data_IF_731683105755
#
_entry.id   IF_731683105755
#
_cell.length_a   1.000
_cell.length_b   1.000
_cell.length_c   1.000
_cell.angle_alpha   90.00
_cell.angle_beta   90.00
_cell.angle_gamma   90.00
#
_symmetry.space_group_name_H-M   'P 1'
#
loop_
_entity.id
_entity.type
_entity.pdbx_description
1 polymer ?
#
# COMPACT_ATOMS: atom_id res chain seq x y z
N UNK A 1 -0.87 4.20 -21.57
CA UNK A 1 0.41 5.27 -21.65
C UNK A 1 1.60 4.64 -21.77
N UNK A 2 2.42 4.98 -22.07
CA UNK A 2 4.14 4.26 -22.31
C UNK A 2 5.28 5.01 -21.73
N UNK A 3 5.61 4.77 -20.99
CA UNK A 3 7.02 5.49 -20.66
C UNK A 3 7.95 4.78 -20.85
N UNK A 4 9.31 5.34 -20.98
CA UNK A 4 10.21 4.76 -21.25
C UNK A 4 11.71 4.89 -20.10
N UNK A 5 12.28 3.87 -19.48
CA UNK A 5 12.48 4.07 -18.59
C UNK A 5 14.45 3.36 -18.79
N UNK A 6 15.23 4.60 -18.72
CA UNK A 6 16.50 3.66 -18.51
C UNK A 6 16.78 2.76 -17.12
N UNK A 7 16.77 1.57 -17.06
CA UNK A 7 16.96 0.47 -15.66
C UNK A 7 18.42 0.43 -15.44
N UNK A 8 19.12 0.86 -14.29
CA UNK A 8 20.39 0.52 -13.74
C UNK A 8 20.91 -0.15 -14.02
N UNK A 9 21.89 -0.48 -13.96
CA UNK A 9 22.41 -2.21 -13.93
C UNK A 9 22.22 -3.11 -12.51
N UNK A 10 22.33 -2.33 -11.66
CA UNK A 10 21.94 -2.89 -10.30
C UNK A 10 20.81 -3.41 -10.46
N UNK A 11 19.61 -2.88 -10.79
CA UNK A 11 17.90 -3.08 -11.42
C UNK A 11 18.27 -4.37 -11.81
N UNK A 12 19.10 -4.65 -13.33
CA UNK A 12 19.02 -5.28 -13.86
C UNK A 12 19.68 -7.22 -13.49
N UNK A 13 20.52 -7.33 -12.65
CA UNK A 13 20.58 -8.03 -11.88
C UNK A 13 19.44 -8.54 -11.60
N UNK A 14 18.64 -7.60 -10.51
CA UNK A 14 17.50 -8.39 -10.05
C UNK A 14 16.60 -8.59 -10.42
N UNK A 15 16.26 -8.17 -11.42
CA UNK A 15 14.81 -8.67 -12.69
C UNK A 15 15.95 -10.19 -13.11
N UNK A 16 16.65 -10.32 -13.57
CA UNK A 16 17.21 -11.66 -14.26
C UNK A 16 16.81 -12.54 -12.51
N UNK A 17 17.04 -12.22 -11.13
CA UNK A 17 16.81 -13.15 -10.38
C UNK A 17 15.16 -13.58 -10.48
N UNK A 18 14.45 -12.48 -10.16
CA UNK A 18 13.43 -12.40 -10.04
C UNK A 18 12.42 -13.37 -11.43
N UNK A 19 12.49 -13.11 -12.21
CA UNK A 19 12.50 -13.84 -13.66
C UNK A 19 12.39 -15.04 -13.64
N UNK A 20 13.50 -15.70 -13.37
CA UNK A 20 14.00 -16.74 -12.97
C UNK A 20 13.39 -17.91 -11.65
N UNK A 21 13.34 -17.01 -10.83
CA UNK A 21 12.51 -17.65 -9.45
C UNK A 21 10.77 -17.78 -9.87
N UNK A 22 10.36 -16.11 -10.50
CA UNK A 22 8.91 -16.39 -10.83
C UNK A 22 8.35 -17.18 -12.35
N UNK A 23 9.41 -17.72 -12.87
CA UNK A 23 9.35 -17.50 -14.28
C UNK A 23 7.97 -17.01 -14.97
N UNK A 24 9.02 -15.87 -15.21
CA UNK A 24 8.36 -14.56 -15.61
C UNK A 24 9.12 -14.04 -16.83
N UNK A 25 8.95 -13.13 -17.84
CA UNK A 25 9.69 -12.47 -18.76
C UNK A 25 10.18 -11.23 -17.85
N UNK A 26 11.08 -10.69 -18.36
CA UNK A 26 11.80 -9.52 -17.54
C UNK A 26 10.80 -8.20 -17.72
N UNK A 27 9.79 -7.73 -18.32
CA UNK A 27 9.17 -6.80 -18.48
C UNK A 27 7.86 -6.95 -17.04
N UNK A 28 7.38 -8.23 -17.52
CA UNK A 28 6.67 -8.46 -16.62
C UNK A 28 6.89 -8.63 -15.24
N UNK A 29 8.43 -9.30 -15.04
CA UNK A 29 8.73 -8.70 -13.62
C UNK A 29 9.33 -7.31 -12.80
N UNK A 30 9.39 -6.99 -13.55
CA UNK A 30 9.60 -5.26 -13.96
C UNK A 30 8.34 -4.43 -13.39
N UNK A 31 7.62 -4.47 -14.36
CA UNK A 31 5.80 -4.40 -13.80
C UNK A 31 5.11 -4.64 -12.33
N UNK A 32 5.59 -6.40 -12.27
CA UNK A 32 5.74 -6.48 -11.18
C UNK A 32 5.82 -5.46 -9.54
N UNK A 33 7.22 -5.40 -9.89
CA UNK A 33 8.44 -4.94 -8.65
C UNK A 33 7.68 -3.14 -8.68
N UNK A 34 7.39 -2.70 -10.26
CA UNK A 34 6.47 -1.09 -10.05
C UNK A 34 5.42 -0.62 -9.35
N UNK A 35 4.60 -1.93 -9.73
CA UNK A 35 3.12 -2.37 -8.65
C UNK A 35 4.01 -1.75 -6.96
N UNK A 36 4.47 -3.24 -6.71
CA UNK A 36 4.86 -3.18 -5.08
C UNK A 36 5.29 -2.21 -4.67
N UNK A 37 6.46 -1.03 -5.76
CA UNK A 37 6.90 -0.42 -5.17
C UNK A 37 5.64 0.82 -4.87
N UNK A 38 5.00 0.78 -5.87
CA UNK A 38 3.63 1.87 -5.90
C UNK A 38 2.76 2.17 -4.88
N UNK A 39 2.60 0.51 -4.65
CA UNK A 39 1.76 0.11 -3.43
C UNK A 39 2.52 0.22 -1.97
N UNK A 40 3.63 -0.19 -1.83
CA UNK A 40 4.37 0.78 -0.37
C UNK A 40 4.77 1.74 -0.42
N UNK A 41 4.96 2.64 -1.66
CA UNK A 41 4.63 4.40 -1.46
C UNK A 41 3.67 4.80 -0.86
N UNK A 42 2.65 4.37 -1.83
CA UNK A 42 0.92 4.73 -1.07
C UNK A 42 0.77 4.20 0.49
N UNK A 43 0.80 3.16 0.98
CA UNK A 43 0.80 2.77 2.30
C UNK A 43 1.89 3.57 3.38
N UNK A 44 2.89 4.17 2.78
CA UNK A 44 3.57 5.01 3.84
C UNK A 44 3.12 6.41 3.57
N UNK A 45 2.72 6.59 2.49
CA UNK A 45 2.00 8.22 2.53
C UNK A 45 0.66 7.83 3.35
N UNK A 46 -0.68 7.01 3.22
CA UNK A 46 -0.99 6.53 4.49
C UNK A 46 -0.89 6.88 5.74
N UNK A 47 0.21 5.95 6.22
CA UNK A 47 1.22 5.27 7.91
C UNK A 47 1.36 7.17 7.70
N UNK A 48 2.21 8.03 7.49
CA UNK A 48 2.44 9.45 7.62
C UNK A 48 0.97 10.44 8.07
N UNK A 49 0.08 10.29 7.28
CA UNK A 49 -1.41 10.56 7.61
C UNK A 49 -1.66 11.88 6.43
N UNK A 50 -0.48 11.87 5.05
CA UNK A 50 -0.80 12.61 4.23
C UNK A 50 -1.89 12.52 3.32
N UNK A 51 -2.33 11.04 2.93
CA UNK A 51 -3.64 10.61 2.47
C UNK A 51 -4.72 9.56 3.24
N UNK A 52 -5.53 10.30 2.65
CA UNK A 52 -6.72 9.16 3.73
C UNK A 52 -6.77 7.94 3.23
N UNK A 53 -7.25 7.26 3.74
CA UNK A 53 -8.09 5.19 3.99
C UNK A 53 -8.53 5.40 2.20
N UNK A 54 -9.55 6.32 1.93
CA UNK A 54 -9.98 6.47 1.14
C UNK A 54 -9.04 6.94 0.01
N UNK A 55 -8.49 7.73 0.41
CA UNK A 55 -7.78 7.81 -0.74
C UNK A 55 -6.49 6.91 -1.53
N UNK A 56 -6.56 5.95 -0.82
CA UNK A 56 -5.58 4.61 -0.87
C UNK A 56 -5.51 3.78 -2.02
N UNK A 57 -7.58 3.92 -1.17
CA UNK A 57 -8.24 2.67 -2.21
C UNK A 57 -8.77 3.66 -3.68
N UNK A 58 -8.91 4.39 -3.69
CA UNK A 58 -9.13 4.99 -5.50
C UNK A 58 -7.83 5.06 -6.19
N UNK A 59 -6.40 4.92 -5.63
CA UNK A 59 -5.24 5.12 -6.03
C UNK A 59 -5.04 3.79 -6.44
N UNK A 60 -5.00 2.77 -5.73
CA UNK A 60 -4.72 1.54 -5.65
C UNK A 60 -6.25 0.75 -6.60
N UNK A 61 -7.16 1.05 -6.70
CA UNK A 61 -8.15 0.50 -6.97
C UNK A 61 -8.89 -0.47 -6.56
N UNK A 62 -8.54 -0.44 -5.11
CA UNK A 62 -9.17 -1.62 -4.03
C UNK A 62 -10.29 -1.15 -3.38
N UNK A 63 -11.21 -2.00 -2.96
CA UNK A 63 -12.01 -1.63 -1.92
C UNK A 63 -11.90 -1.35 -0.53
N UNK A 64 -12.64 -0.90 0.35
CA UNK A 64 -12.32 -1.07 1.74
C UNK A 64 -12.24 -2.20 2.53
N UNK A 65 -12.06 -3.58 2.09
CA UNK A 65 -11.73 -4.70 2.49
C UNK A 65 -10.33 -4.96 1.92
N UNK A 66 -10.09 -4.98 0.81
CA UNK A 66 -8.99 -5.23 0.47
C UNK A 66 -7.95 -3.91 0.91
N UNK A 67 -8.14 -2.82 1.12
CA UNK A 67 -7.21 -1.91 1.96
C UNK A 67 -7.04 -2.58 3.32
N UNK A 68 -8.13 -3.02 3.76
CA UNK A 68 -7.37 -3.51 5.31
C UNK A 68 -6.50 -4.83 4.96
N UNK A 69 -6.45 -5.69 4.41
CA UNK A 69 -5.83 -6.46 4.01
C UNK A 69 -4.48 -6.13 3.88
N UNK A 70 -4.54 -4.99 2.74
CA UNK A 70 -2.90 -4.65 2.93
C UNK A 70 -2.56 -3.76 3.79
N UNK A 71 -3.01 -3.35 4.49
CA UNK A 71 -2.67 -2.10 5.40
C UNK A 71 -1.99 -3.44 7.11
N UNK A 72 -2.77 -4.68 7.22
CA UNK A 72 -2.22 -5.42 8.04
C UNK A 72 -1.01 -6.09 7.18
N UNK A 73 -0.74 -6.50 6.27
CA UNK A 73 0.09 -7.43 5.22
C UNK A 73 1.14 -6.15 5.88
N UNK A 74 1.21 -5.01 5.93
CA UNK A 74 2.18 -3.82 5.74
C UNK A 74 2.70 -3.52 7.16
N UNK A 75 1.82 -4.47 7.88
CA UNK A 75 2.03 -3.65 9.85
C UNK A 75 2.14 -2.78 10.03
N UNK A 76 0.78 -2.00 9.24
CA UNK A 76 0.78 -0.61 9.59
C UNK A 76 -0.84 -0.77 10.62
N UNK A 77 -0.27 -0.74 11.87
CA UNK A 77 -1.09 -1.04 13.00
C UNK A 77 -1.70 0.76 12.84
N UNK A 78 -3.20 0.47 12.93
CA UNK A 78 -3.94 1.70 12.59
C UNK A 78 -3.93 2.22 13.86
N UNK A 79 -2.94 3.35 14.19
CA UNK A 79 -2.79 4.16 15.29
C UNK A 79 -4.18 4.69 15.23
N UNK A 80 -5.44 4.23 15.83
CA UNK A 80 -6.41 5.13 16.56
C UNK A 80 -6.20 6.92 16.85
N UNK A 81 -6.13 7.53 15.81
CA UNK A 81 -6.12 8.64 16.72
C UNK A 81 -6.65 8.98 17.79
N UNK A 82 -5.89 9.67 18.71
CA UNK A 82 -6.71 9.91 19.69
C UNK A 82 -7.49 10.43 20.37
N UNK A 83 -7.91 11.75 19.44
CA UNK A 83 -9.06 12.01 18.86
C UNK A 83 -10.51 11.20 18.80
N UNK A 84 -10.30 10.04 18.02
CA UNK A 84 -11.39 9.24 17.27
C UNK A 84 -11.31 8.10 18.32
N UNK A 85 -10.39 7.99 19.26
CA UNK A 85 -10.48 7.19 20.40
C UNK A 85 -11.58 7.77 21.26
N UNK A 86 -11.20 8.96 21.64
CA UNK A 86 -11.86 9.73 22.80
C UNK A 86 -12.94 9.60 22.51
N UNK A 87 -13.66 10.10 20.97
CA UNK A 87 -14.99 10.24 20.27
C UNK A 87 -15.30 8.72 20.68
N UNK A 88 -15.41 8.02 20.02
CA UNK A 88 -15.47 6.79 20.45
C UNK A 88 -15.85 5.98 22.00
N UNK A 89 -15.47 6.61 22.45
CA UNK A 89 -15.81 6.47 24.50
C UNK A 89 -16.95 7.32 24.81
N UNK A 90 -16.79 9.03 24.18
CA UNK A 90 -18.00 9.49 24.13
C UNK A 90 -19.42 9.20 23.79
N UNK A 91 -19.50 8.74 22.74
CA UNK A 91 -20.88 7.45 22.27
C UNK A 91 -20.91 6.82 23.00
N UNK A 92 -19.99 5.78 23.31
CA UNK A 92 -20.53 4.14 23.95
C UNK A 92 -21.14 4.79 25.17
N UNK A 93 -20.40 5.70 26.28
CA UNK A 93 -20.80 6.01 27.18
C UNK A 93 -22.52 6.86 27.19
N UNK A 94 -22.71 7.83 26.38
CA UNK A 94 -24.05 8.52 26.05
C UNK A 94 -25.45 7.08 25.54
N UNK A 95 -24.79 6.17 25.03
CA UNK A 95 -25.69 4.91 24.83
C UNK A 95 -25.95 4.39 25.44
N UNK A 96 -25.03 3.86 26.42
CA UNK A 96 -25.50 2.89 28.15
C UNK A 96 -26.19 3.78 29.12
N UNK A 97 -27.01 4.90 29.31
CA UNK A 97 -27.23 5.49 29.76
C UNK A 97 -29.19 6.05 29.81
#
# INVERSE_FOLDING_TARGET
>A
MSITIEVPESIDSILDQRSREEHLDRVSALNQMLWEGAESYLVNQYSSGKISKGKLAELLDLDMYEVNELLEEHHVKVSISYERFTRGIAIAEKSSG
#
